data_IF_851517323254
#
_entry.id   IF_851517323254
#
_cell.length_a   1.000
_cell.length_b   1.000
_cell.length_c   1.000
_cell.angle_alpha   90.00
_cell.angle_beta   90.00
_cell.angle_gamma   90.00
#
_symmetry.space_group_name_H-M   'P 1'
#
loop_
_entity.id
_entity.type
_entity.pdbx_description
1 polymer ?
#
# COMPACT_ATOMS: atom_id res chain seq x y z
N UNK A 1 23.14 -13.74 4.70
CA UNK A 1 23.00 -15.25 4.97
C UNK A 1 22.11 -15.77 4.30
N UNK A 2 21.48 -17.19 4.44
CA UNK A 2 20.59 -17.17 3.09
C UNK A 2 19.26 -17.30 4.23
N UNK A 3 18.59 -15.87 3.69
CA UNK A 3 17.01 -16.11 3.71
C UNK A 3 16.53 -16.60 2.70
N UNK A 4 15.65 -17.97 3.15
CA UNK A 4 14.83 -19.09 2.52
C UNK A 4 13.21 -17.58 2.52
N UNK A 5 13.11 -17.05 1.38
CA UNK A 5 12.31 -16.21 1.53
C UNK A 5 11.22 -17.60 1.32
N UNK A 6 9.85 -17.85 2.08
CA UNK A 6 8.60 -18.62 2.02
C UNK A 6 7.98 -17.56 0.54
N UNK A 7 8.15 -18.33 -0.18
CA UNK A 7 7.09 -18.12 -1.63
C UNK A 7 6.22 -18.79 -1.10
N UNK A 8 5.14 -17.83 -1.32
CA UNK A 8 3.80 -18.20 -0.81
C UNK A 8 3.11 -18.94 -1.60
N UNK A 9 3.23 -20.39 -2.00
CA UNK A 9 2.51 -21.09 -3.00
C UNK A 9 1.02 -21.59 -2.55
N UNK A 10 0.70 -20.51 -2.90
CA UNK A 10 -0.82 -20.63 -3.60
C UNK A 10 -1.12 -21.82 -4.28
N UNK A 11 -1.63 -22.83 -3.71
CA UNK A 11 -1.54 -24.57 -4.44
C UNK A 11 -2.79 -24.82 -5.07
N UNK A 12 -3.15 -23.80 -6.56
CA UNK A 12 -3.91 -23.96 -7.38
C UNK A 12 -5.50 -23.93 -7.41
N UNK A 13 -5.82 -22.87 -6.69
CA UNK A 13 -7.59 -22.68 -6.49
C UNK A 13 -8.15 -22.06 -7.73
N UNK A 14 -8.58 -23.15 -8.56
CA UNK A 14 -9.78 -22.84 -9.79
C UNK A 14 -10.88 -22.84 -9.03
N UNK A 15 -11.26 -21.79 -8.46
CA UNK A 15 -12.51 -21.52 -7.88
C UNK A 15 -13.86 -22.16 -8.89
N UNK A 16 -15.01 -21.54 -7.94
CA UNK A 16 -15.84 -20.78 -8.70
C UNK A 16 -17.31 -21.88 -9.41
N UNK A 17 -18.78 -21.80 -8.48
CA UNK A 17 -20.35 -21.41 -8.59
C UNK A 17 -21.15 -21.91 -9.76
N UNK A 18 -22.57 -21.33 -9.52
CA UNK A 18 -23.35 -20.56 -9.77
C UNK A 18 -24.62 -19.47 -8.62
N UNK A 19 -25.05 -18.30 -8.54
CA UNK A 19 -25.68 -17.33 -7.71
C UNK A 19 -26.82 -18.44 -6.78
N UNK A 20 -26.66 -18.23 -5.91
CA UNK A 20 -27.79 -18.19 -4.56
C UNK A 20 -29.42 -18.00 -4.75
N UNK A 21 -30.49 -18.73 -5.11
CA UNK A 21 -31.62 -17.81 -5.28
C UNK A 21 -32.61 -19.12 -4.89
N UNK A 22 -33.16 -19.27 -3.73
CA UNK A 22 -34.77 -19.34 -3.39
C UNK A 22 -35.09 -18.64 -2.25
N UNK A 23 -35.39 -17.54 -1.52
CA UNK A 23 -36.67 -17.05 -0.78
C UNK A 23 -37.17 -16.08 -1.47
N UNK A 24 -38.45 -16.15 -0.96
CA UNK A 24 -39.61 -15.62 -1.63
C UNK A 24 -39.48 -14.20 -0.89
N UNK A 25 -40.60 -12.84 -1.27
CA UNK A 25 -41.00 -12.90 -2.14
C UNK A 25 -41.16 -11.23 -3.02
N UNK A 26 -41.32 -11.26 -4.22
CA UNK A 26 -41.63 -10.14 -4.92
C UNK A 26 -42.01 -9.12 -4.29
N UNK A 27 -41.05 -8.01 -4.36
CA UNK A 27 -41.54 -6.46 -4.17
C UNK A 27 -40.66 -6.22 -5.24
N UNK A 28 -41.47 -5.20 -6.44
CA UNK A 28 -40.71 -4.54 -7.03
C UNK A 28 -40.76 -2.63 -6.82
N UNK A 29 -39.11 -2.19 -6.41
CA UNK A 29 -39.47 -1.03 -6.29
C UNK A 29 -38.16 -0.66 -7.32
N UNK A 30 -38.17 1.09 -7.82
CA UNK A 30 -37.05 1.48 -8.44
C UNK A 30 -36.24 1.98 -7.72
N UNK A 31 -35.21 1.83 -8.15
CA UNK A 31 -33.60 2.71 -7.97
C UNK A 31 -33.96 3.91 -7.36
N UNK A 32 -33.56 3.98 -6.05
CA UNK A 32 -34.04 5.69 -5.58
C UNK A 32 -33.51 5.64 -4.32
N UNK A 33 -32.97 6.85 -3.75
CA UNK A 33 -32.38 7.11 -2.50
C UNK A 33 -32.18 6.72 -1.31
N UNK A 34 -30.99 6.04 -1.25
CA UNK A 34 -30.19 5.14 -0.61
C UNK A 34 -30.65 5.19 0.81
N UNK A 35 -30.91 3.85 1.46
CA UNK A 35 -31.19 3.67 2.46
C UNK A 35 -30.18 3.97 3.71
N UNK A 36 -30.71 4.87 4.35
CA UNK A 36 -28.90 5.60 5.20
C UNK A 36 -29.26 4.45 6.59
N UNK A 37 -28.22 3.72 6.30
CA UNK A 37 -28.70 2.40 7.79
C UNK A 37 -27.72 2.23 8.26
N UNK A 38 -27.81 2.56 9.82
CA UNK A 38 -26.19 2.89 10.33
C UNK A 38 -25.99 1.28 10.57
N UNK A 39 -24.20 1.37 10.57
CA UNK A 39 -24.06 -0.25 11.26
C UNK A 39 -22.20 -0.35 10.52
N UNK A 40 -22.34 -1.40 10.78
CA UNK A 40 -20.72 -2.30 9.84
C UNK A 40 -20.95 -1.94 8.24
N UNK A 41 -19.93 -1.83 7.62
CA UNK A 41 -20.24 -2.26 6.23
C UNK A 41 -18.47 -2.65 5.61
N UNK A 42 -19.26 -3.83 4.79
CA UNK A 42 -17.81 -4.47 4.05
C UNK A 42 -17.85 -4.02 2.63
N UNK A 43 -16.19 -3.45 2.09
CA UNK A 43 -15.77 -2.11 1.26
C UNK A 43 -15.50 -3.12 0.20
N UNK A 44 -15.21 -3.75 -0.73
CA UNK A 44 -14.33 -4.22 -2.14
C UNK A 44 -13.44 -3.42 -2.75
N UNK A 45 -12.46 -2.91 -2.67
CA UNK A 45 -11.67 -1.60 -3.74
C UNK A 45 -11.95 -2.40 -5.15
N UNK A 46 -11.50 -1.41 -5.91
CA UNK A 46 -11.08 -1.62 -7.57
C UNK A 46 -12.14 -2.09 -8.37
N UNK A 47 -13.49 -2.78 -7.90
CA UNK A 47 -14.33 -3.08 -7.92
C UNK A 47 -15.36 -2.29 -9.10
N UNK A 48 -15.65 -2.47 -10.25
CA UNK A 48 -15.76 -1.69 -11.04
C UNK A 48 -17.26 -0.66 -11.22
N UNK A 49 -17.14 0.50 -11.22
CA UNK A 49 -17.91 1.49 -11.11
C UNK A 49 -18.86 1.28 -12.44
N UNK A 50 -18.58 0.93 -13.62
CA UNK A 50 -19.38 0.77 -14.76
C UNK A 50 -20.28 -0.77 -14.63
N UNK A 51 -20.03 -1.66 -13.87
CA UNK A 51 -20.73 -3.09 -13.39
C UNK A 51 -22.05 -2.37 -13.07
N UNK A 52 -22.83 -3.10 -14.16
CA UNK A 52 -24.32 -3.43 -13.89
C UNK A 52 -24.93 -3.70 -12.29
N UNK A 53 -25.87 -3.05 -11.75
CA UNK A 53 -26.44 -3.32 -10.56
C UNK A 53 -27.89 -4.11 -10.94
N UNK A 54 -27.64 -5.43 -10.82
CA UNK A 54 -28.33 -6.90 -10.99
C UNK A 54 -29.83 -6.28 -9.50
N UNK A 55 -29.27 -5.92 -8.39
CA UNK A 55 -30.50 -6.11 -7.31
C UNK A 55 -29.35 -4.97 -6.08
N UNK A 56 -30.71 -3.99 -5.31
CA UNK A 56 -29.87 -3.21 -4.34
C UNK A 56 -31.53 -3.18 -3.50
N UNK A 57 -30.87 -3.50 -2.36
CA UNK A 57 -31.94 -3.24 -1.19
C UNK A 57 -31.67 -3.37 0.12
N UNK A 58 -32.21 -2.55 1.07
CA UNK A 58 -31.76 -2.84 2.66
C UNK A 58 -33.01 -2.19 3.31
N UNK A 59 -32.71 -2.61 4.50
CA UNK A 59 -34.06 -2.41 5.61
C UNK A 59 -34.04 -1.82 6.86
N UNK A 60 -35.01 -1.96 7.63
CA UNK A 60 -34.54 -1.00 8.91
C UNK A 60 -34.12 -1.98 9.70
N UNK A 61 -34.27 -3.09 10.01
CA UNK A 61 -33.92 -4.04 10.99
C UNK A 61 -32.14 -4.71 10.54
N UNK A 62 -31.72 -4.21 9.56
CA UNK A 62 -30.11 -3.88 8.94
C UNK A 62 -29.71 -4.93 7.92
N UNK A 63 -30.58 -5.91 7.29
CA UNK A 63 -30.29 -6.65 6.03
C UNK A 63 -30.14 -5.81 5.14
N UNK A 64 -28.89 -6.29 4.15
CA UNK A 64 -28.80 -5.75 2.82
C UNK A 64 -28.83 -6.58 2.21
N UNK A 65 -28.89 -6.57 0.60
CA UNK A 65 -28.66 -7.60 -0.46
C UNK A 65 -27.93 -6.70 -1.33
N UNK A 66 -26.78 -6.40 -2.20
CA UNK A 66 -26.30 -5.93 -3.33
C UNK A 66 -26.06 -6.99 -4.09
N UNK A 67 -26.33 -6.91 -5.26
CA UNK A 67 -25.75 -7.42 -6.68
C UNK A 67 -24.99 -6.54 -8.10
N UNK A 68 -23.79 -7.00 -8.24
CA UNK A 68 -23.26 -6.20 -9.59
C UNK A 68 -23.02 -7.34 -10.41
N UNK A 69 -22.85 -6.94 -11.50
CA UNK A 69 -22.32 -7.94 -12.78
C UNK A 69 -21.60 -7.25 -13.61
N UNK A 70 -20.48 -8.27 -14.15
CA UNK A 70 -19.69 -7.47 -15.65
C UNK A 70 -19.63 -8.47 -16.97
N UNK A 71 -19.70 -7.60 -17.64
CA UNK A 71 -19.77 -8.20 -18.86
C UNK A 71 -21.19 -9.36 -18.85
N UNK A 72 -22.25 -8.21 -18.92
CA UNK A 72 -23.81 -9.12 -19.18
C UNK A 72 -23.33 -10.70 -18.65
N UNK A 73 -23.41 -10.08 -17.41
CA UNK A 73 -23.49 -10.83 -16.08
C UNK A 73 -22.83 -12.44 -16.58
N UNK A 74 -21.32 -12.38 -17.27
CA UNK A 74 -20.11 -13.61 -17.02
C UNK A 74 -19.69 -13.34 -15.50
N UNK A 75 -19.21 -12.03 -15.00
CA UNK A 75 -19.16 -12.05 -13.47
C UNK A 75 -20.02 -11.47 -12.90
N UNK A 76 -19.85 -11.53 -11.37
CA UNK A 76 -21.05 -11.40 -10.56
C UNK A 76 -20.80 -11.36 -9.21
N UNK A 77 -21.24 -10.10 -8.58
CA UNK A 77 -20.56 -10.14 -7.34
C UNK A 77 -21.88 -9.85 -6.64
N UNK A 78 -22.22 -10.85 -4.98
CA UNK A 78 -22.93 -10.61 -4.10
C UNK A 78 -22.43 -9.94 -2.84
N UNK A 79 -23.09 -9.32 -2.14
CA UNK A 79 -22.69 -8.86 -0.86
C UNK A 79 -23.96 -8.89 -0.14
N UNK A 80 -23.78 -9.89 0.39
CA UNK A 80 -25.59 -9.89 1.85
C UNK A 80 -24.61 -9.47 3.17
N UNK A 81 -25.56 -8.25 4.00
CA UNK A 81 -25.37 -8.32 5.54
C UNK A 81 -26.79 -8.83 5.87
N UNK A 82 -26.35 -9.09 7.15
CA UNK A 82 -27.41 -10.05 7.94
C UNK A 82 -27.20 -9.31 9.50
N UNK A 83 -28.18 -9.00 10.39
CA UNK A 83 -27.79 -8.77 11.89
C UNK A 83 -27.15 -10.12 12.64
N UNK A 84 -26.41 -9.99 13.28
CA UNK A 84 -25.70 -11.56 13.94
C UNK A 84 -26.25 -11.41 15.47
N UNK A 85 -26.87 -12.82 15.27
CA UNK A 85 -27.68 -13.76 16.16
C UNK A 85 -28.07 -14.79 16.58
N UNK A 86 -28.00 -15.68 18.07
CA UNK A 86 -27.75 -16.84 18.21
C UNK A 86 -28.21 -17.76 16.88
N UNK A 87 -28.67 -17.63 15.87
CA UNK A 87 -29.11 -18.55 14.75
C UNK A 87 -28.42 -18.47 13.53
N UNK A 88 -27.53 -17.73 13.07
CA UNK A 88 -26.46 -17.55 12.08
C UNK A 88 -24.83 -18.31 12.58
N UNK A 89 -24.83 -19.50 12.78
CA UNK A 89 -23.41 -19.98 12.91
C UNK A 89 -23.35 -20.18 11.88
N UNK A 90 -21.58 -20.28 11.64
CA UNK A 90 -20.51 -21.46 10.62
C UNK A 90 -21.30 -22.33 10.41
N UNK A 91 -21.81 -23.35 11.06
CA UNK A 91 -22.66 -24.68 10.75
C UNK A 91 -23.87 -23.91 10.05
N UNK A 92 -24.65 -23.32 10.59
CA UNK A 92 -26.24 -22.75 9.67
C UNK A 92 -25.83 -22.16 8.57
N UNK A 93 -25.01 -21.55 7.94
CA UNK A 93 -24.23 -20.92 6.87
C UNK A 93 -23.81 -21.96 5.58
N UNK A 94 -23.39 -23.13 5.86
CA UNK A 94 -23.06 -23.94 5.62
C UNK A 94 -24.25 -24.95 4.95
N UNK A 95 -25.25 -24.96 6.07
CA UNK A 95 -26.55 -25.77 5.85
C UNK A 95 -27.40 -24.91 4.40
N UNK A 96 -27.64 -23.67 4.55
CA UNK A 96 -27.90 -22.37 3.89
C UNK A 96 -27.29 -22.49 2.66
N UNK A 97 -25.84 -23.15 2.50
CA UNK A 97 -25.08 -23.00 0.93
C UNK A 97 -25.89 -24.04 -0.19
N UNK A 98 -25.48 -25.40 0.92
CA UNK A 98 -25.59 -26.91 0.75
C UNK A 98 -27.00 -26.75 0.00
N UNK A 99 -28.04 -26.22 0.74
CA UNK A 99 -29.56 -26.76 0.39
C UNK A 99 -29.44 -25.56 -1.08
N UNK A 100 -29.15 -24.80 -1.12
CA UNK A 100 -29.05 -23.58 -2.26
C UNK A 100 -28.31 -24.46 -3.40
N UNK A 101 -27.30 -24.81 -3.17
CA UNK A 101 -26.56 -25.47 -4.17
C UNK A 101 -27.67 -26.71 -5.00
N UNK A 102 -28.22 -27.73 -3.81
CA UNK A 102 -29.26 -28.62 -4.31
C UNK A 102 -30.40 -28.05 -5.11
N UNK A 103 -30.87 -26.88 -4.60
CA UNK A 103 -31.83 -26.38 -5.10
C UNK A 103 -31.69 -26.06 -6.43
N UNK A 104 -30.68 -26.07 -7.06
CA UNK A 104 -30.56 -25.32 -8.21
C UNK A 104 -29.41 -25.95 -9.08
N UNK A 105 -29.68 -27.60 -8.80
CA UNK A 105 -28.93 -28.31 -9.72
C UNK A 105 -27.24 -28.67 -9.34
N UNK A 106 -26.79 -27.91 -8.58
CA UNK A 106 -25.52 -28.91 -8.23
C UNK A 106 -25.77 -29.79 -7.26
N UNK A 107 -24.21 -30.73 -6.85
CA UNK A 107 -24.25 -31.20 -5.83
C UNK A 107 -23.58 -30.81 -4.62
N UNK A 108 -24.61 -31.27 -3.30
CA UNK A 108 -23.66 -30.40 -2.18
C UNK A 108 -22.63 -31.53 -1.49
N UNK A 109 -22.27 -32.56 -2.09
CA UNK A 109 -21.14 -33.06 -1.13
C UNK A 109 -19.77 -32.46 -2.57
N UNK A 110 -20.38 -31.82 -3.17
CA UNK A 110 -19.17 -31.13 -4.18
C UNK A 110 -18.63 -29.58 -3.79
N UNK A 111 -18.80 -29.36 -2.82
CA UNK A 111 -18.76 -28.32 -1.77
C UNK A 111 -17.45 -28.27 -1.27
N UNK A 112 -16.10 -27.67 -1.73
CA UNK A 112 -15.67 -27.71 -0.47
C UNK A 112 -15.39 -25.77 0.36
N UNK A 113 -15.10 -26.21 1.43
CA UNK A 113 -15.52 -25.59 2.50
C UNK A 113 -13.83 -25.26 3.34
N UNK A 114 -13.44 -24.15 3.60
CA UNK A 114 -12.67 -23.98 5.09
C UNK A 114 -13.42 -23.37 6.12
N UNK A 115 -13.37 -23.95 7.08
CA UNK A 115 -14.05 -23.27 8.29
C UNK A 115 -13.10 -22.64 9.44
N UNK A 116 -11.85 -22.04 9.12
CA UNK A 116 -11.05 -21.38 9.52
C UNK A 116 -10.38 -20.13 8.90
N UNK A 117 -10.31 -20.70 7.45
CA UNK A 117 -10.28 -19.27 6.17
C UNK A 117 -9.15 -18.14 6.78
N UNK A 118 -7.72 -18.84 7.22
CA UNK A 118 -7.40 -18.11 8.19
C UNK A 118 -6.54 -17.12 7.58
N UNK A 119 -6.07 -17.31 6.44
CA UNK A 119 -5.78 -15.84 5.46
C UNK A 119 -7.03 -14.90 5.76
N UNK A 120 -8.35 -14.70 5.22
CA UNK A 120 -9.16 -13.99 5.21
C UNK A 120 -9.13 -13.40 6.71
N UNK A 121 -9.18 -14.35 7.81
CA UNK A 121 -9.71 -13.84 9.54
C UNK A 121 -8.39 -13.32 9.78
N UNK A 122 -7.53 -13.72 9.10
CA UNK A 122 -5.92 -12.24 9.52
C UNK A 122 -6.51 -10.69 8.79
N UNK A 123 -6.67 -11.17 7.19
CA UNK A 123 -6.88 -9.61 6.57
C UNK A 123 -8.19 -9.49 6.87
N UNK A 124 -9.37 -9.65 7.38
CA UNK A 124 -10.77 -8.80 7.86
C UNK A 124 -10.77 -8.92 9.31
N UNK A 125 -9.58 -9.26 10.60
CA UNK A 125 -9.76 -9.57 11.97
C UNK A 125 -11.15 -9.98 12.66
N UNK A 126 -12.07 -10.93 11.71
CA UNK A 126 -12.93 -11.99 12.09
C UNK A 126 -13.17 -13.58 11.97
N UNK A 127 -13.76 -13.27 12.66
CA UNK A 127 -13.62 -15.59 11.66
C UNK A 127 -14.34 -15.50 10.73
N UNK A 128 -14.08 -15.97 9.87
CA UNK A 128 -14.42 -16.06 8.44
C UNK A 128 -14.65 -17.82 7.97
N UNK A 129 -15.48 -17.90 7.03
CA UNK A 129 -15.47 -19.72 6.70
C UNK A 129 -15.36 -19.35 4.91
N UNK A 130 -14.83 -19.72 3.92
CA UNK A 130 -15.10 -20.41 2.74
C UNK A 130 -15.45 -21.32 2.32
N UNK A 131 -16.19 -21.33 0.97
CA UNK A 131 -17.19 -21.98 0.31
C UNK A 131 -16.83 -22.20 -1.13
N UNK A 132 -16.28 -23.07 -2.06
CA UNK A 132 -15.87 -23.43 -3.45
C UNK A 132 -17.54 -24.41 -3.69
N UNK A 133 -17.49 -24.04 -4.89
CA UNK A 133 -18.56 -25.22 -5.59
C UNK A 133 -19.27 -24.58 -7.04
N UNK A 134 -18.98 -25.71 -8.00
CA UNK A 134 -19.61 -25.68 -9.55
C UNK A 134 -20.37 -26.14 -9.45
N UNK A 135 -21.63 -24.99 -10.57
CA UNK A 135 -23.22 -25.29 -11.11
C UNK A 135 -23.46 -25.17 -12.48
N UNK A 136 -24.28 -25.93 -12.78
CA UNK A 136 -24.51 -26.51 -14.68
C UNK A 136 -23.55 -27.38 -15.37
N UNK A 137 -23.62 -27.81 -16.18
CA UNK A 137 -22.87 -28.91 -16.88
C UNK A 137 -22.88 -28.17 -18.08
N UNK A 138 -21.34 -28.25 -18.73
CA UNK A 138 -20.45 -28.05 -20.24
C UNK A 138 -20.27 -27.09 -20.26
N UNK A 139 -20.87 -25.87 -21.47
CA UNK A 139 -20.50 -24.77 -22.01
C UNK A 139 -21.31 -23.81 -21.24
N UNK A 140 -22.62 -23.95 -20.43
CA UNK A 140 -23.52 -23.52 -19.40
C UNK A 140 -22.99 -23.60 -17.68
N UNK A 141 -21.76 -24.15 -17.99
CA UNK A 141 -21.10 -24.50 -16.08
C UNK A 141 -20.53 -22.86 -16.18
N UNK A 142 -21.25 -22.55 -14.47
CA UNK A 142 -20.90 -21.15 -14.27
C UNK A 142 -19.77 -21.39 -13.25
N UNK A 143 -19.10 -20.39 -12.06
CA UNK A 143 -18.29 -20.50 -11.25
C UNK A 143 -17.80 -19.27 -9.88
N UNK A 144 -17.78 -18.60 -8.94
CA UNK A 144 -18.09 -19.05 -7.20
C UNK A 144 -16.69 -18.14 -6.56
N UNK A 145 -16.20 -17.37 -5.51
CA UNK A 145 -15.90 -17.70 -4.37
C UNK A 145 -17.18 -17.58 -3.33
N UNK A 146 -17.26 -17.64 -2.00
CA UNK A 146 -18.24 -17.75 -1.12
C UNK A 146 -17.29 -17.65 -0.05
N UNK A 147 -17.43 -16.36 0.82
CA UNK A 147 -16.81 -15.52 2.15
C UNK A 147 -18.06 -15.29 3.10
N UNK A 148 -18.19 -16.32 3.93
CA UNK A 148 -19.07 -16.12 5.42
C UNK A 148 -18.15 -15.36 6.48
N UNK A 149 -18.24 -13.70 6.58
CA UNK A 149 -17.76 -13.67 7.84
C UNK A 149 -18.16 -12.89 9.03
N UNK A 150 -18.01 -13.14 10.34
CA UNK A 150 -18.82 -13.75 11.29
C UNK A 150 -18.76 -12.23 12.39
N UNK A 151 -19.27 -11.02 12.37
CA UNK A 151 -18.90 -10.06 13.32
C UNK A 151 -19.72 -9.68 14.69
N UNK A 152 -19.40 -8.93 15.31
CA UNK A 152 -19.97 -8.93 16.35
C UNK A 152 -21.82 -8.38 16.39
N UNK A 153 -21.70 -7.72 15.58
CA UNK A 153 -23.29 -6.96 15.32
C UNK A 153 -23.80 -7.55 14.16
N UNK A 154 -23.31 -8.16 12.70
CA UNK A 154 -23.44 -8.82 11.24
C UNK A 154 -22.89 -9.70 11.17
N UNK A 155 -23.29 -10.37 10.23
CA UNK A 155 -22.78 -11.80 9.64
C UNK A 155 -22.68 -11.22 7.63
N UNK A 156 -21.85 -11.13 7.44
CA UNK A 156 -21.47 -10.76 5.76
C UNK A 156 -21.42 -12.41 5.46
N UNK A 157 -22.19 -12.06 3.73
CA UNK A 157 -21.97 -13.18 2.52
C UNK A 157 -21.42 -12.79 1.62
N UNK A 158 -20.21 -12.27 1.14
CA UNK A 158 -19.67 -12.25 -0.16
C UNK A 158 -19.76 -13.35 -1.28
N UNK A 159 -20.43 -13.52 -2.18
CA UNK A 159 -20.38 -14.00 -3.10
C UNK A 159 -20.03 -13.63 -4.75
N UNK A 160 -18.37 -14.46 -5.30
CA UNK A 160 -18.01 -13.74 -6.36
C UNK A 160 -19.00 -14.64 -7.41
N UNK A 161 -18.96 -14.69 -8.65
CA UNK A 161 -19.55 -15.78 -9.76
C UNK A 161 -18.90 -15.16 -11.09
N UNK A 162 -18.95 -15.91 -12.36
CA UNK A 162 -18.15 -16.17 -13.24
C UNK A 162 -18.74 -17.24 -14.65
N UNK A 163 -18.44 -16.98 -15.46
CA UNK A 163 -18.50 -17.91 -16.43
C UNK A 163 -17.20 -19.28 -16.77
N UNK A 164 -18.07 -20.41 -16.94
CA UNK A 164 -16.45 -21.18 -17.04
C UNK A 164 -15.79 -21.05 -18.10
N UNK A 165 -16.29 -20.33 -19.41
CA UNK A 165 -15.37 -20.14 -20.49
C UNK A 165 -14.81 -18.79 -19.97
N UNK A 166 -14.97 -18.22 -19.23
CA UNK A 166 -14.19 -16.69 -19.14
C UNK A 166 -13.29 -16.71 -17.47
N UNK A 167 -12.92 -18.02 -17.08
CA UNK A 167 -12.21 -18.03 -15.78
C UNK A 167 -11.37 -17.31 -15.72
N UNK A 168 -10.06 -17.60 -16.98
CA UNK A 168 -8.66 -16.92 -16.94
C UNK A 168 -8.64 -15.39 -16.97
N UNK A 169 -10.25 -15.02 -17.25
CA UNK A 169 -10.11 -13.41 -17.28
C UNK A 169 -10.44 -12.79 -16.58
N UNK A 170 -10.84 -13.29 -15.26
CA UNK A 170 -11.04 -12.72 -14.24
C UNK A 170 -10.73 -13.33 -12.82
N UNK A 171 -9.69 -14.29 -12.55
CA UNK A 171 -8.89 -14.95 -11.74
C UNK A 171 -7.78 -13.75 -11.49
N UNK A 172 -7.16 -12.77 -11.87
CA UNK A 172 -5.90 -12.06 -11.20
C UNK A 172 -7.00 -10.91 -10.66
N UNK A 173 -7.97 -10.65 -11.50
CA UNK A 173 -9.40 -9.34 -10.22
C UNK A 173 -9.89 -9.50 -9.19
N UNK A 174 -9.98 -10.74 -9.20
CA UNK A 174 -10.88 -11.62 -8.05
C UNK A 174 -10.16 -11.48 -6.99
N UNK A 175 -8.90 -12.03 -7.26
CA UNK A 175 -7.93 -11.94 -6.31
C UNK A 175 -7.11 -10.68 -5.56
N UNK A 176 -7.27 -9.97 -6.27
CA UNK A 176 -7.11 -8.49 -6.02
C UNK A 176 -8.28 -8.07 -5.13
N UNK A 177 -9.51 -7.99 -5.50
CA UNK A 177 -10.48 -7.37 -4.84
C UNK A 177 -10.73 -8.04 -3.41
N UNK A 178 -10.96 -9.17 -3.26
CA UNK A 178 -10.66 -10.10 -2.45
C UNK A 178 -9.94 -10.40 -1.36
N UNK A 179 -8.61 -9.79 -1.45
CA UNK A 179 -7.10 -9.63 -0.77
C UNK A 179 -7.02 -7.98 -0.47
N UNK A 180 -8.29 -7.06 -1.18
CA UNK A 180 -8.41 -5.61 -1.19
C UNK A 180 -9.25 -5.30 0.25
N UNK A 181 -9.88 -6.45 0.52
CA UNK A 181 -11.55 -6.18 1.14
C UNK A 181 -11.41 -5.93 2.56
N UNK A 182 -12.03 -4.67 3.18
CA UNK A 182 -11.74 -4.22 4.75
C UNK A 182 -13.57 -3.74 5.33
N UNK A 183 -13.15 -3.66 6.03
CA UNK A 183 -14.65 -3.13 7.19
C UNK A 183 -14.67 -1.57 7.16
N UNK A 184 -15.37 -1.16 6.75
CA UNK A 184 -15.79 0.21 7.27
C UNK A 184 -16.97 0.68 8.60
N UNK A 185 -16.84 1.80 9.29
CA UNK A 185 -18.05 2.02 10.54
C UNK A 185 -18.81 2.98 9.99
N UNK A 186 -20.11 2.92 10.12
CA UNK A 186 -21.03 4.01 10.09
C UNK A 186 -20.77 4.97 11.31
N UNK A 187 -20.37 6.63 10.90
CA UNK A 187 -20.34 7.28 11.84
C UNK A 187 -21.30 7.84 13.01
N UNK A 188 -21.61 7.87 14.46
CA UNK A 188 -22.65 7.15 15.77
C UNK A 188 -22.20 9.22 15.08
N UNK A 189 -23.01 9.63 15.47
CA UNK A 189 -23.99 11.02 15.95
C UNK A 189 -22.98 11.40 16.39
N UNK A 190 -22.61 12.42 15.62
CA UNK A 190 -21.90 14.46 15.98
C UNK A 190 -23.03 14.96 16.17
N UNK A 191 -22.71 16.46 16.70
CA UNK A 191 -24.03 17.49 16.84
C UNK A 191 -23.40 18.73 16.17
N UNK A 192 -24.01 18.43 14.75
CA UNK A 192 -23.48 19.63 13.88
C UNK A 192 -24.66 20.14 13.04
N UNK A 193 -25.30 21.29 13.59
CA UNK A 193 -26.20 21.58 12.81
C UNK A 193 -25.92 21.99 11.63
N UNK A 194 -25.92 21.65 10.09
CA UNK A 194 -25.84 22.84 8.60
C UNK A 194 -26.48 21.87 7.86
N UNK A 195 -27.47 22.74 6.94
CA UNK A 195 -28.86 22.11 6.05
C UNK A 195 -27.50 22.15 4.91
N UNK A 196 -26.87 20.46 4.89
CA UNK A 196 -25.66 20.12 3.59
C UNK A 196 -26.50 18.62 3.43
N UNK A 197 -26.10 17.87 2.62
CA UNK A 197 -26.59 16.89 2.58
C UNK A 197 -25.54 15.62 1.99
N UNK A 198 -24.73 15.39 3.61
CA UNK A 198 -23.95 14.73 3.60
C UNK A 198 -24.22 13.36 4.46
N UNK A 199 -23.39 12.41 4.40
CA UNK A 199 -23.37 11.07 4.89
C UNK A 199 -24.37 9.84 4.83
N UNK A 200 -24.52 9.27 3.66
CA UNK A 200 -25.45 8.32 3.56
C UNK A 200 -24.49 7.56 1.89
N UNK A 201 -24.12 6.44 2.74
CA UNK A 201 -22.88 5.76 1.61
C UNK A 201 -24.26 4.63 1.09
N UNK A 202 -24.08 4.68 -0.62
CA UNK A 202 -23.56 3.24 -1.03
C UNK A 202 -22.79 2.80 -0.82
N UNK A 203 -22.60 1.20 -0.60
CA UNK A 203 -21.76 0.90 -0.73
C UNK A 203 -20.26 0.40 -1.48
N UNK A 204 -20.63 1.78 -2.38
CA UNK A 204 -19.65 1.51 -4.26
C UNK A 204 -19.51 3.19 -3.90
N UNK A 205 -20.37 4.40 -3.33
CA UNK A 205 -20.46 5.78 -3.59
C UNK A 205 -18.60 5.87 -3.70
N UNK A 206 -18.34 6.83 -4.43
CA UNK A 206 -16.63 7.87 -4.37
C UNK A 206 -17.17 9.29 -3.37
N UNK A 207 -18.77 10.11 -3.55
CA UNK A 207 -18.56 11.24 -2.67
C UNK A 207 -18.99 10.98 -1.78
N UNK A 208 -18.45 10.72 -0.58
CA UNK A 208 -18.36 10.65 0.74
C UNK A 208 -16.99 9.87 1.23
N UNK A 209 -15.63 10.21 0.71
CA UNK A 209 -14.63 9.94 0.60
C UNK A 209 -14.16 10.70 2.28
N UNK A 210 -14.65 11.39 2.78
CA UNK A 210 -14.00 11.60 4.17
C UNK A 210 -13.08 9.97 4.80
N UNK A 211 -11.55 10.07 4.28
CA UNK A 211 -11.07 9.35 4.70
C UNK A 211 -11.12 9.94 6.34
N UNK A 212 -10.99 9.06 7.30
CA UNK A 212 -11.33 9.40 8.61
C UNK A 212 -9.94 10.33 9.30
N UNK A 213 -10.39 11.41 9.29
CA UNK A 213 -9.33 12.54 9.83
C UNK A 213 -7.78 12.49 9.06
N UNK A 214 -7.39 11.50 7.74
CA UNK A 214 -6.24 11.07 7.91
C UNK A 214 -5.79 12.04 6.59
N UNK A 215 -5.65 13.47 6.65
CA UNK A 215 -4.80 14.03 5.83
C UNK A 215 -3.40 13.14 5.11
N UNK A 216 -3.63 12.88 3.80
CA UNK A 216 -1.91 12.22 3.02
C UNK A 216 -1.10 13.31 2.64
N UNK A 217 -0.17 13.37 3.86
CA UNK A 217 0.64 14.73 3.74
C UNK A 217 1.66 15.26 2.64
N UNK A 218 1.72 13.68 1.60
CA UNK A 218 2.70 13.66 0.44
C UNK A 218 2.31 12.60 -0.12
N UNK A 219 2.40 12.81 -1.61
CA UNK A 219 2.12 12.36 -3.14
C UNK A 219 3.31 11.82 -3.71
N UNK A 220 4.28 11.25 -3.12
CA UNK A 220 6.00 11.01 -3.47
C UNK A 220 6.85 10.97 -2.58
N UNK A 221 7.57 10.06 -2.55
CA UNK A 221 8.69 9.85 -1.35
C UNK A 221 10.08 9.76 -2.37
N UNK A 222 11.62 10.26 -2.21
CA UNK A 222 12.56 10.06 -2.55
C UNK A 222 13.59 9.50 -1.73
N UNK A 223 14.23 8.89 -1.75
CA UNK A 223 15.31 8.38 -0.82
C UNK A 223 16.46 8.80 -1.04
N UNK A 224 17.68 8.37 0.00
CA UNK A 224 19.15 8.69 -0.68
C UNK A 224 19.73 7.56 -0.90
N UNK A 225 19.21 6.33 -0.71
CA UNK A 225 19.71 5.01 -0.95
C UNK A 225 18.48 4.32 -1.73
N UNK A 226 18.72 3.06 -2.06
CA UNK A 226 17.97 1.92 -2.89
C UNK A 226 17.42 0.97 -1.81
N UNK A 227 16.24 0.72 -2.01
CA UNK A 227 15.22 -0.64 -1.40
C UNK A 227 14.06 0.69 -0.45
N UNK A 228 13.93 1.91 -0.79
CA UNK A 228 13.43 2.85 -0.17
C UNK A 228 14.09 3.38 1.51
N UNK A 229 15.48 3.08 1.19
CA UNK A 229 16.50 3.25 2.37
C UNK A 229 17.19 5.06 2.62
N UNK A 230 17.21 5.10 4.13
CA UNK A 230 18.15 6.39 4.57
C UNK A 230 17.04 7.65 4.43
N UNK A 231 17.85 8.92 4.10
CA UNK A 231 17.06 9.54 4.05
C UNK A 231 15.50 10.02 3.75
N UNK A 232 14.31 9.68 3.61
CA UNK A 232 13.64 10.16 3.12
C UNK A 232 13.44 11.63 2.90
N UNK A 233 12.92 12.03 1.52
CA UNK A 233 12.04 13.26 1.47
C UNK A 233 10.64 13.27 0.89
N UNK A 234 9.63 13.84 1.91
CA UNK A 234 7.97 13.08 1.10
C UNK A 234 7.63 14.72 0.22
N UNK A 235 7.43 14.48 -0.37
CA UNK A 235 6.68 15.71 -1.97
C UNK A 235 5.17 16.08 -1.57
N UNK A 236 4.91 17.15 -0.46
CA UNK A 236 4.13 17.17 -0.14
C UNK A 236 2.48 17.06 -1.30
N UNK A 237 2.54 17.48 -2.43
CA UNK A 237 1.64 17.90 -3.65
C UNK A 237 2.85 17.67 -5.68
N UNK A 238 1.89 17.65 -5.96
CA UNK A 238 1.91 18.06 -7.42
C UNK A 238 2.74 19.62 -7.20
N UNK A 239 3.79 19.57 -8.20
CA UNK A 239 4.73 20.72 -7.99
C UNK A 239 6.63 20.96 -9.36
N UNK A 240 7.08 22.01 -9.05
CA UNK A 240 8.17 22.04 -9.56
C UNK A 240 9.44 22.37 -8.28
N UNK A 241 9.98 21.39 -8.24
CA UNK A 241 10.93 20.83 -6.76
C UNK A 241 12.46 21.26 -7.68
N UNK A 242 13.26 22.18 -7.41
CA UNK A 242 15.03 22.47 -7.59
C UNK A 242 15.67 22.03 -6.45
N UNK A 243 16.43 21.08 -6.87
CA UNK A 243 17.27 20.07 -5.59
C UNK A 243 18.23 21.27 -4.84
N UNK A 244 18.67 21.10 -3.86
CA UNK A 244 19.89 22.12 -3.87
C UNK A 244 19.63 23.80 -3.68
N UNK A 245 18.29 24.06 -3.58
CA UNK A 245 17.81 25.15 -3.12
C UNK A 245 16.15 25.47 -2.81
N UNK A 246 15.55 26.10 -1.85
CA UNK A 246 14.75 25.92 -1.37
C UNK A 246 13.95 24.93 -0.41
N UNK A 247 13.76 24.01 -1.50
CA UNK A 247 13.06 22.91 -1.02
C UNK A 247 13.61 22.28 0.22
N UNK A 248 15.39 22.01 0.70
CA UNK A 248 15.54 21.05 1.51
C UNK A 248 15.76 19.51 1.52
N UNK A 249 16.11 19.13 -0.07
CA UNK A 249 16.37 18.62 -0.42
C UNK A 249 17.54 18.48 -1.59
N UNK A 250 19.23 17.62 -0.94
CA UNK A 250 20.27 17.37 -1.40
C UNK A 250 20.38 17.63 -2.76
N UNK A 251 21.52 18.38 -3.91
CA UNK A 251 21.50 17.49 -5.51
C UNK A 251 22.19 16.56 -5.05
N UNK A 252 22.08 15.47 -6.40
CA UNK A 252 22.43 14.14 -6.89
C UNK A 252 22.22 13.27 -5.06
N UNK A 253 21.10 13.28 -4.24
CA UNK A 253 21.17 12.33 -3.81
C UNK A 253 19.85 11.17 -4.05
N UNK A 254 19.44 11.73 -4.49
CA UNK A 254 17.93 10.74 -4.97
C UNK A 254 18.57 9.41 -5.31
N UNK A 255 18.48 7.97 -4.81
CA UNK A 255 18.64 6.89 -5.32
C UNK A 255 17.29 5.53 -5.54
N UNK A 256 16.24 6.06 -4.87
CA UNK A 256 15.19 5.34 -5.07
C UNK A 256 14.11 6.43 -4.60
N UNK A 257 12.66 5.53 -5.40
CA UNK A 257 11.38 7.30 -5.52
C UNK A 257 10.09 5.91 -5.00
N UNK A 258 9.66 6.20 -4.29
CA UNK A 258 8.08 6.07 -4.15
C UNK A 258 7.10 6.99 -4.72
N UNK A 259 6.04 6.63 -5.72
CA UNK A 259 5.22 7.36 -6.43
C UNK A 259 3.84 6.78 -5.57
N UNK A 260 2.85 7.88 -4.99
CA UNK A 260 1.49 7.72 -4.94
C UNK A 260 0.95 7.09 -6.47
N UNK A 261 -0.18 5.83 -6.11
CA UNK A 261 -0.82 5.98 -7.65
C UNK A 261 -1.84 7.31 -8.23
N UNK A 262 -1.69 7.51 -9.14
CA UNK A 262 -2.62 8.33 -10.17
C UNK A 262 -1.61 9.62 -10.36
N UNK A 263 -0.07 9.60 -9.68
CA UNK A 263 0.91 10.32 -9.85
C UNK A 263 2.32 9.88 -10.85
N UNK A 264 3.14 10.92 -11.39
CA UNK A 264 3.98 10.80 -11.68
C UNK A 264 5.13 12.11 -11.32
N UNK A 265 6.53 11.02 -11.03
CA UNK A 265 7.33 12.01 -10.70
C UNK A 265 8.49 11.98 -12.18
N UNK A 266 8.83 13.55 -12.26
CA UNK A 266 9.97 13.24 -13.22
C UNK A 266 11.37 13.88 -13.11
N UNK A 267 12.45 13.06 -13.04
CA UNK A 267 13.17 13.32 -12.62
C UNK A 267 13.77 14.06 -13.43
N UNK A 268 15.08 15.34 -13.19
CA UNK A 268 15.85 16.42 -14.08
C UNK A 268 17.61 15.85 -14.04
N UNK A 269 18.10 16.04 -14.63
CA UNK A 269 19.75 16.15 -14.57
C UNK A 269 20.28 17.89 -13.93
N UNK A 270 19.78 18.40 -14.47
CA UNK A 270 20.01 19.46 -13.99
C UNK A 270 19.22 20.87 -13.11
N UNK A 271 19.35 21.63 -12.48
CA UNK A 271 18.48 22.71 -11.48
C UNK A 271 17.22 22.88 -12.86
N UNK A 272 16.02 23.74 -12.27
CA UNK A 272 14.94 24.26 -12.85
C UNK A 272 15.09 23.06 -14.36
N UNK A 273 14.82 22.07 -14.16
CA UNK A 273 13.69 21.42 -14.84
C UNK A 273 14.56 20.81 -16.48
N UNK A 274 15.56 21.16 -16.35
CA UNK A 274 16.93 21.13 -17.30
C UNK A 274 17.72 19.81 -17.16
N UNK A 275 18.58 20.01 -18.84
CA UNK A 275 19.17 18.88 -19.15
C UNK A 275 18.49 17.23 -19.59
N UNK A 276 18.86 16.06 -19.55
CA UNK A 276 18.06 14.79 -19.91
C UNK A 276 17.13 14.52 -18.58
N UNK A 277 15.96 13.69 -19.09
CA UNK A 277 14.82 13.95 -17.77
C UNK A 277 15.00 11.99 -17.95
N UNK A 278 14.29 11.53 -16.71
CA UNK A 278 13.13 10.01 -16.72
C UNK A 278 11.95 10.16 -15.76
N UNK A 279 11.03 9.69 -15.97
CA UNK A 279 9.45 9.54 -15.89
C UNK A 279 9.72 8.57 -15.04
N UNK A 280 8.85 8.37 -13.92
CA UNK A 280 8.32 7.43 -13.01
C UNK A 280 7.52 7.46 -12.60
N UNK A 281 6.44 6.65 -13.14
CA UNK A 281 5.01 6.20 -12.21
C UNK A 281 4.47 5.52 -11.26
N UNK A 282 5.64 4.49 -11.10
CA UNK A 282 5.41 3.33 -10.10
C UNK A 282 6.29 4.05 -9.07
N UNK A 283 6.84 2.95 -8.36
CA UNK A 283 7.56 2.80 -6.84
C UNK A 283 9.14 2.01 -7.79
N UNK A 284 10.01 2.54 -7.90
CA UNK A 284 11.07 2.19 -7.98
C UNK A 284 11.87 2.05 -7.08
N UNK A 285 12.96 0.74 -6.71
CA UNK A 285 13.68 0.56 -5.65
C UNK A 285 14.90 0.84 -6.12
N UNK A 286 15.75 0.78 -7.17
CA UNK A 286 16.72 0.88 -7.74
C UNK A 286 17.04 1.96 -8.92
N UNK A 287 17.10 3.24 -9.02
CA UNK A 287 17.41 4.03 -10.32
C UNK A 287 18.36 3.51 -10.85
N UNK A 288 19.75 2.59 -10.43
CA UNK A 288 20.62 2.32 -11.18
C UNK A 288 21.81 3.46 -11.61
N UNK A 289 21.87 3.40 -12.96
CA UNK A 289 22.61 4.74 -13.78
C UNK A 289 21.94 6.08 -13.37
N UNK A 290 20.50 5.84 -13.41
CA UNK A 290 20.45 7.59 -12.68
C UNK A 290 20.22 7.73 -11.22
N UNK A 291 21.14 6.95 -10.04
CA UNK A 291 21.37 7.09 -8.79
C UNK A 291 22.05 8.41 -8.72
N UNK A 292 21.80 9.18 -7.83
CA UNK A 292 22.59 10.23 -7.62
C UNK A 292 22.85 11.47 -8.77
N UNK A 293 21.65 11.70 -9.53
CA UNK A 293 21.74 12.21 -11.40
C UNK A 293 21.39 13.35 -11.01
N UNK A 294 19.89 13.56 -10.19
CA UNK A 294 18.88 13.99 -10.37
C UNK A 294 19.48 15.64 -9.67
N UNK A 295 19.35 16.89 -10.07
CA UNK A 295 19.08 17.95 -9.54
C UNK A 295 17.91 19.15 -9.61
N UNK A 296 16.86 18.56 -10.22
CA UNK A 296 15.37 19.11 -10.19
C UNK A 296 14.27 17.74 -10.38
N UNK A 297 12.93 18.09 -9.87
CA UNK A 297 12.30 17.04 -10.21
C UNK A 297 10.71 17.45 -10.38
N UNK A 298 9.60 16.93 -10.80
CA UNK A 298 8.68 17.57 -10.86
C UNK A 298 7.73 16.22 -10.27
N UNK A 299 6.68 17.13 -10.05
CA UNK A 299 5.11 15.85 -9.24
C UNK A 299 4.28 16.25 -10.15
N UNK A 300 3.30 15.26 -11.01
CA UNK A 300 2.47 16.12 -11.47
C UNK A 300 0.93 14.65 -11.17
N UNK A 301 0.35 14.98 -10.98
CA UNK A 301 -1.27 14.40 -11.05
C UNK A 301 -1.76 13.78 -12.55
N UNK A 302 -1.36 12.56 -12.87
CA UNK A 302 -1.95 11.84 -14.43
C UNK A 302 -2.96 11.38 -14.05
N UNK A 303 -3.96 10.83 -12.88
CA UNK A 303 -5.33 10.43 -12.61
C UNK A 303 -5.77 11.08 -11.95
N UNK A 304 -6.70 10.86 -11.24
CA UNK A 304 -7.49 10.89 -9.73
C UNK A 304 -6.98 9.70 -9.44
N UNK A 305 -5.97 10.28 -8.39
CA UNK A 305 -5.82 8.99 -7.47
C UNK A 305 -6.48 7.72 -6.67
N UNK A 306 -6.99 6.52 -6.81
CA UNK A 306 -7.97 5.85 -5.67
C UNK A 306 -7.48 6.25 -4.32
N UNK A 307 -8.26 6.66 -2.94
CA UNK A 307 -8.13 6.97 -1.48
C UNK A 307 -8.01 6.08 -0.89
N UNK A 308 -7.89 4.26 -1.34
CA UNK A 308 -7.98 3.83 -0.63
C UNK A 308 -6.11 3.21 -1.00
N UNK A 309 -5.98 3.02 -2.15
CA UNK A 309 -4.74 2.97 -2.68
C UNK A 309 -3.42 4.02 -1.95
N UNK A 310 -3.98 5.34 -2.35
CA UNK A 310 -3.62 6.27 -1.73
C UNK A 310 -3.23 5.95 -0.49
N UNK A 311 -3.78 6.09 0.50
CA UNK A 311 -3.58 5.56 1.75
C UNK A 311 -2.78 4.60 2.15
N UNK A 312 -2.93 3.59 1.29
CA UNK A 312 -2.38 2.01 1.92
C UNK A 312 -0.88 2.44 1.14
N UNK A 313 -0.04 3.22 0.32
CA UNK A 313 0.66 3.68 -0.09
C UNK A 313 1.78 4.55 0.85
N UNK A 314 0.72 5.58 1.15
CA UNK A 314 0.99 6.64 2.45
C UNK A 314 1.51 6.05 4.15
N UNK A 315 0.35 4.99 4.29
CA UNK A 315 0.67 4.09 5.45
C UNK A 315 2.23 3.66 5.36
N UNK A 316 2.36 2.68 4.06
CA UNK A 316 3.58 2.25 3.93
C UNK A 316 4.90 3.10 4.11
N UNK A 317 4.58 4.29 3.18
CA UNK A 317 5.63 5.32 3.56
C UNK A 317 6.37 5.67 4.19
N UNK A 318 4.57 5.83 5.39
CA UNK A 318 5.15 7.12 6.60
C UNK A 318 5.82 5.89 7.49
N UNK A 319 6.03 4.55 7.54
CA UNK A 319 6.40 3.43 8.60
C UNK A 319 8.21 3.46 7.92
N UNK A 320 8.30 3.94 6.65
CA UNK A 320 10.17 3.87 6.40
C UNK A 320 10.72 5.01 7.12
N UNK A 321 10.30 5.59 7.77
CA UNK A 321 11.22 6.81 8.18
C UNK A 321 12.51 6.38 9.05
N UNK A 322 13.65 6.87 8.46
CA UNK A 322 14.88 6.18 9.43
C UNK A 322 14.98 5.10 10.17
N UNK A 323 14.87 3.94 9.27
CA UNK A 323 15.60 2.60 9.60
C UNK A 323 16.98 2.27 9.38
N UNK A 324 18.01 2.96 10.45
CA UNK A 324 19.04 2.83 10.28
C UNK A 324 19.34 1.43 9.97
N UNK A 325 20.67 1.10 9.58
CA UNK A 325 20.89 -0.23 8.91
C UNK A 325 21.92 -0.48 10.77
N UNK A 326 22.23 -2.17 10.84
CA UNK A 326 21.67 -2.96 11.97
C UNK A 326 23.90 -3.16 11.74
N UNK A 327 24.39 -2.81 12.35
CA UNK A 327 25.95 -2.91 12.59
C UNK A 327 26.41 -3.53 13.91
N UNK A 328 27.40 -3.95 14.25
CA UNK A 328 28.12 -4.67 15.24
C UNK A 328 30.03 -3.73 14.94
N UNK A 329 30.20 -2.54 15.17
CA UNK A 329 31.45 -2.09 15.10
C UNK A 329 32.90 -2.65 15.83
N UNK A 330 33.22 -3.62 15.37
CA UNK A 330 33.79 -4.63 16.08
C UNK A 330 34.71 -3.52 17.21
N UNK A 331 35.24 -3.49 18.76
CA UNK A 331 35.60 -2.96 19.44
C UNK A 331 37.16 -2.69 20.05
N UNK A 332 37.73 -3.35 18.19
CA UNK A 332 39.42 -3.31 18.62
C UNK A 332 39.05 -2.28 17.34
N UNK A 333 38.48 -2.35 16.51
CA UNK A 333 38.49 -1.06 15.06
C UNK A 333 37.95 0.44 15.84
N UNK A 334 36.78 0.48 16.76
CA UNK A 334 36.54 1.43 17.24
C UNK A 334 37.90 2.20 18.37
N UNK A 335 37.96 1.17 18.67
CA UNK A 335 39.33 1.97 19.72
C UNK A 335 41.00 2.19 18.51
N UNK A 336 40.96 1.56 17.47
CA UNK A 336 41.78 2.15 16.13
C UNK A 336 41.32 3.47 15.36
N UNK A 337 40.23 3.81 15.70
CA UNK A 337 39.69 5.18 14.75
C UNK A 337 39.26 6.25 15.98
N UNK A 338 38.85 6.15 17.33
CA UNK A 338 38.84 6.62 18.32
C UNK A 338 39.38 7.99 17.99
N UNK A 339 40.46 8.44 17.69
CA UNK A 339 41.02 9.84 18.05
C UNK A 339 40.39 10.61 16.70
N UNK A 340 40.24 9.84 15.81
CA UNK A 340 39.57 10.22 14.23
C UNK A 340 38.40 10.59 13.96
N UNK A 341 37.29 9.18 14.33
CA UNK A 341 35.91 9.79 14.94
C UNK A 341 35.50 10.70 15.96
N UNK A 342 36.58 11.44 16.92
CA UNK A 342 36.34 12.31 17.86
C UNK A 342 36.88 13.47 16.85
N UNK A 343 37.43 13.49 15.88
CA UNK A 343 37.94 14.98 15.05
C UNK A 343 37.00 14.93 14.28
N UNK A 344 36.29 14.00 13.43
CA UNK A 344 35.20 14.22 12.61
C UNK A 344 33.56 14.84 13.59
N UNK A 345 33.65 14.39 14.76
CA UNK A 345 32.50 14.69 15.61
C UNK A 345 32.40 16.04 15.80
N UNK A 346 34.02 16.43 16.01
CA UNK A 346 34.40 17.72 16.86
C UNK A 346 34.57 18.76 15.35
N UNK A 347 34.39 18.21 13.77
CA UNK A 347 34.18 19.23 13.02
C UNK A 347 33.05 19.67 11.82
N UNK A 348 32.33 20.54 12.16
CA UNK A 348 31.64 21.13 11.47
C UNK A 348 31.84 21.96 9.74
N UNK A 349 30.23 22.80 9.69
CA UNK A 349 30.54 23.08 7.82
C UNK A 349 32.23 23.51 7.68
N UNK A 350 33.10 24.38 8.50
CA UNK A 350 34.29 25.10 8.12
C UNK A 350 35.42 24.81 7.84
N UNK A 351 35.41 22.80 8.23
CA UNK A 351 36.29 22.13 8.48
C UNK A 351 36.49 21.23 7.28
N UNK A 352 35.21 21.37 6.45
CA UNK A 352 34.58 20.71 5.64
C UNK A 352 34.31 21.70 4.13
N UNK A 353 33.54 21.62 4.17
CA UNK A 353 32.67 22.65 3.23
C UNK A 353 34.08 24.20 3.46
N UNK A 354 33.47 25.15 3.97
CA UNK A 354 33.68 26.20 4.23
C UNK A 354 35.36 27.23 4.20
N UNK A 355 36.16 26.70 4.16
CA UNK A 355 37.49 26.80 4.07
C UNK A 355 38.61 25.74 3.24
N UNK A 356 38.12 24.28 3.07
CA UNK A 356 39.11 23.37 2.20
C UNK A 356 38.76 23.65 0.52
N UNK A 357 39.83 22.73 -0.37
CA UNK A 357 39.53 23.10 -1.29
C UNK A 357 39.21 21.23 -1.63
N UNK A 358 39.02 20.46 -2.87
CA UNK A 358 38.26 19.90 -3.12
C UNK A 358 39.07 18.65 -3.10
N UNK A 359 40.61 18.50 -3.69
CA UNK A 359 41.48 17.98 -3.32
C UNK A 359 41.79 17.25 -1.82
N UNK A 360 41.27 18.22 -0.78
CA UNK A 360 41.28 18.03 0.41
C UNK A 360 40.02 17.70 0.87
N UNK A 361 38.99 17.88 0.55
CA UNK A 361 37.35 17.11 0.75
C UNK A 361 37.61 15.45 0.40
N UNK A 362 37.93 15.15 -0.93
CA UNK A 362 38.63 14.13 -1.42
C UNK A 362 39.40 13.08 -0.68
N UNK A 363 40.29 13.85 0.31
CA UNK A 363 41.42 12.91 0.68
C UNK A 363 40.36 12.82 2.00
N UNK A 364 39.97 14.15 2.96
CA UNK A 364 38.89 13.44 3.64
C UNK A 364 37.85 12.55 3.61
N UNK A 365 37.02 12.77 2.60
CA UNK A 365 36.05 11.61 2.48
C UNK A 365 36.89 10.15 2.11
N UNK A 366 38.23 9.78 1.70
CA UNK A 366 38.85 8.90 1.62
C UNK A 366 39.52 8.27 3.30
N UNK A 367 39.59 9.24 4.11
CA UNK A 367 39.80 8.72 5.32
C UNK A 367 38.54 8.45 6.03
N UNK A 368 37.60 8.84 5.84
CA UNK A 368 35.91 8.76 6.43
C UNK A 368 36.00 7.42 5.51
N UNK A 369 36.11 6.83 4.81
CA UNK A 369 35.58 5.93 4.22
C UNK A 369 36.30 4.69 4.77
N UNK A 370 37.33 4.58 4.89
CA UNK A 370 38.45 3.81 5.70
C UNK A 370 38.16 3.75 6.57
N UNK A 371 37.38 4.31 7.19
CA UNK A 371 36.74 4.23 9.23
C UNK A 371 35.85 3.36 8.84
N UNK A 372 34.86 3.87 8.26
CA UNK A 372 33.51 2.82 8.25
C UNK A 372 33.85 1.82 7.67
N UNK A 373 34.37 1.12 6.79
CA UNK A 373 34.98 0.20 5.92
C UNK A 373 35.65 -0.76 7.35
N UNK A 374 36.77 -0.26 8.16
CA UNK A 374 37.01 -0.77 9.44
C UNK A 374 36.20 -1.12 10.26
N UNK A 375 35.30 -0.46 10.44
CA UNK A 375 34.14 -0.33 11.86
C UNK A 375 33.10 -1.28 10.97
N UNK A 376 33.07 -2.07 10.03
CA UNK A 376 31.82 -2.71 9.39
C UNK A 376 30.69 -2.59 8.27
N UNK A 377 30.68 -1.05 8.39
CA UNK A 377 29.85 -0.86 7.21
C UNK A 377 29.84 -1.23 5.75
N UNK A 378 29.09 -1.53 5.14
CA UNK A 378 29.84 -1.53 3.29
C UNK A 378 29.58 -0.39 2.74
N UNK A 379 31.08 -0.63 2.16
CA UNK A 379 31.24 1.02 1.29
C UNK A 379 32.24 0.84 -0.14
N UNK A 380 31.87 -0.46 -1.07
CA UNK A 380 32.00 -1.13 -2.09
C UNK A 380 31.36 -0.49 -3.39
N UNK A 381 30.48 0.62 -2.97
CA UNK A 381 29.80 1.58 -4.21
C UNK A 381 30.84 2.94 -4.18
N UNK A 382 31.80 2.95 -2.72
CA UNK A 382 31.79 4.55 -2.02
C UNK A 382 33.51 5.02 -2.84
N UNK A 383 33.20 5.53 -3.75
CA UNK A 383 34.77 6.23 -4.52
C UNK A 383 35.18 7.89 -3.48
N UNK A 384 36.09 7.72 -3.77
CA UNK A 384 36.70 9.09 -2.62
C UNK A 384 36.00 10.45 -2.76
N UNK A 385 36.17 10.98 -4.72
CA UNK A 385 35.29 11.78 -5.15
C UNK A 385 33.88 11.51 -4.82
N UNK A 386 32.85 10.67 -5.22
CA UNK A 386 31.62 10.40 -4.88
C UNK A 386 30.95 10.62 -3.42
N UNK A 387 31.50 10.13 -2.82
CA UNK A 387 31.53 10.58 -1.30
C UNK A 387 31.59 11.65 -0.67
N UNK A 388 32.76 11.93 -1.38
CA UNK A 388 32.81 13.59 -1.52
C UNK A 388 32.10 14.66 -1.54
N UNK A 389 31.85 14.77 -2.58
CA UNK A 389 30.36 15.36 -3.56
C UNK A 389 29.12 15.31 -2.95
N UNK A 390 29.10 13.76 -2.13
CA UNK A 390 27.66 13.90 -1.53
C UNK A 390 27.96 15.09 -0.33
N UNK A 391 29.14 14.44 0.59
CA UNK A 391 29.20 15.05 1.39
C UNK A 391 29.01 16.46 1.75
N UNK A 392 29.52 17.34 -0.10
CA UNK A 392 29.24 18.75 -0.04
C UNK A 392 27.49 18.60 -0.24
N UNK A 393 26.74 18.08 -0.79
CA UNK A 393 25.60 18.28 -1.62
C UNK A 393 24.48 18.44 -0.01
N UNK A 394 24.84 17.41 0.83
CA UNK A 394 24.22 17.26 2.26
C UNK A 394 24.36 18.55 2.90
N UNK A 395 26.23 18.98 3.16
CA UNK A 395 26.13 20.16 4.17
C UNK A 395 26.03 21.56 3.21
N UNK A 396 24.92 21.54 2.28
CA UNK A 396 24.72 22.97 1.48
C UNK A 396 22.74 22.57 2.49
N UNK A 397 22.66 21.64 2.40
CA UNK A 397 21.12 21.47 3.35
C UNK A 397 21.37 21.29 5.17
N UNK A 398 22.52 20.45 5.49
CA UNK A 398 22.74 20.48 7.07
C UNK A 398 23.53 20.76 7.58
N UNK A 399 24.03 22.32 7.51
CA UNK A 399 25.48 22.42 7.94
C UNK A 399 25.48 22.52 9.98
N UNK A 400 23.67 22.60 10.18
CA UNK A 400 23.78 22.16 11.39
C UNK A 400 25.11 21.28 12.30
N UNK A 401 25.18 19.74 11.45
CA UNK A 401 25.64 18.48 11.43
C UNK A 401 27.46 18.51 11.65
N UNK A 402 27.93 17.84 12.18
CA UNK A 402 29.28 17.11 12.77
C UNK A 402 29.82 16.66 11.51
N UNK A 403 31.01 16.53 10.82
CA UNK A 403 31.21 15.53 10.09
C UNK A 403 31.28 14.20 9.70
N UNK A 404 31.29 13.93 11.38
CA UNK A 404 30.76 12.72 11.29
C UNK A 404 29.42 12.08 10.95
N UNK A 405 28.35 13.10 11.69
CA UNK A 405 26.86 13.60 11.90
C UNK A 405 26.54 12.44 9.96
N UNK A 406 27.00 13.80 9.23
CA UNK A 406 26.34 14.18 8.40
C UNK A 406 27.28 12.39 7.22
N UNK A 407 27.89 12.44 7.77
CA UNK A 407 28.74 10.84 7.10
C UNK A 407 27.82 9.74 7.38
N UNK A 408 27.87 9.68 9.24
CA UNK A 408 26.35 8.87 9.17
C UNK A 408 25.33 8.44 8.47
N UNK A 409 24.58 9.92 8.15
CA UNK A 409 23.82 10.17 7.63
C UNK A 409 23.39 9.96 5.79
N UNK A 410 24.16 9.87 5.20
CA UNK A 410 24.63 9.30 3.90
C UNK A 410 24.70 8.05 3.97
N UNK A 411 25.50 7.64 4.89
CA UNK A 411 25.39 5.59 4.98
C UNK A 411 24.27 5.22 5.63
N UNK A 412 23.18 5.78 6.42
CA UNK A 412 22.08 5.34 6.86
C UNK A 412 22.76 4.84 8.09
N UNK A 413 23.89 5.30 8.99
CA UNK A 413 24.18 4.59 10.14
C UNK A 413 23.62 5.44 11.60
N UNK A 414 23.02 4.97 12.45
CA UNK A 414 22.87 5.54 14.14
C UNK A 414 24.51 6.25 14.52
N UNK A 415 24.72 7.66 14.58
CA UNK A 415 25.60 8.13 15.28
C UNK A 415 25.86 7.46 16.74
N UNK A 416 25.19 7.16 17.23
CA UNK A 416 25.55 7.34 18.88
C UNK A 416 26.19 5.64 18.76
N UNK A 417 26.03 5.03 17.99
CA UNK A 417 26.84 3.62 18.02
C UNK A 417 28.47 4.07 18.19
N UNK A 418 28.80 4.91 17.41
CA UNK A 418 30.40 5.59 17.77
C UNK A 418 30.38 6.63 19.20
N UNK A 419 30.10 6.50 19.93
CA UNK A 419 30.10 7.90 20.74
C UNK A 419 30.89 7.19 22.27
#
# INVERSE_FOLDING_TARGET
MKYTGRFFRVSCFVFCAAVLFSLSASVVYAAGEDAGVEGLWLRIPEFPDDADVDEFSADEDGEVTYIRSIDDGRFVLGVFRMPAGDEMTPEKLKETIAESVTNRGGDADDIEFDTAAEDFAELLSYPCLTAEYEIGENGDAKKFAVIGVFTDDYVFLVQAGVQADSFDDYTDRTQLWFEGMKFVGGSTSGEDENEGEEGRGDLFDDETGENGGREIDFVAVVYSLPEFRGVAWHIPAPGEYDLGSGFGLPNDSVCSVAVCPGYRVTLYQHSKFGGESAEIEDNEEDLGDLKRWASSLKVERIEEPDPDFALAWFEVQSENEQVFEEIDPAPKALKKHAERIKRFQAAGEMSWYGTTKDAERVKLGRELIRIFSDLGVDMDEWEADSFARMMNNFYDWRKDLSVWDTACLILNVDPEIFK
#
